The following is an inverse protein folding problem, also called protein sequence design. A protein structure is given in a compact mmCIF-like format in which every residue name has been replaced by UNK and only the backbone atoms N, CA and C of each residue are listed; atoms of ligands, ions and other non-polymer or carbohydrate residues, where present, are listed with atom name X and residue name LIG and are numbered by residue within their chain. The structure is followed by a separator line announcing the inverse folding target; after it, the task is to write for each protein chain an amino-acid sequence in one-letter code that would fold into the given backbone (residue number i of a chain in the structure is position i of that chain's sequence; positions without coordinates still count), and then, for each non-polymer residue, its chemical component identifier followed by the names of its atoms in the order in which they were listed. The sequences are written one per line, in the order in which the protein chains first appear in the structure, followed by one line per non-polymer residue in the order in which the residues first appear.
data_IF_179330809714
#
_entry.id   IF_179330809714
#
_cell.length_a   1.000
_cell.length_b   1.000
_cell.length_c   1.000
_cell.angle_alpha   90.00
_cell.angle_beta   90.00
_cell.angle_gamma   90.00
#
_symmetry.space_group_name_H-M   'P 1'
#
loop_
_entity.id
_entity.type
_entity.pdbx_description
1 polymer ?
2 non-polymer ?
#
# COMPACT_ATOMS: atom_id res chain seq x y z
N UNK A 10 4.26 -23.56 -15.36
CA UNK A 10 3.38 -24.19 -16.35
C UNK A 10 3.95 -24.08 -17.77
N UNK A 11 3.49 -24.96 -18.71
CA UNK A 11 3.96 -24.97 -20.11
C UNK A 11 3.14 -24.05 -21.05
N UNK A 12 2.10 -23.40 -20.51
CA UNK A 12 1.23 -22.43 -21.19
C UNK A 12 1.94 -21.03 -21.15
N UNK A 13 3.04 -20.92 -20.35
CA UNK A 13 3.83 -19.71 -20.06
C UNK A 13 5.36 -19.94 -20.10
N UNK A 14 6.17 -18.84 -20.26
CA UNK A 14 7.65 -18.89 -20.30
C UNK A 14 8.36 -17.67 -19.63
N UNK A 15 9.22 -17.96 -18.62
CA UNK A 15 10.03 -17.00 -17.82
C UNK A 15 11.09 -16.26 -18.63
N UNK A 16 11.03 -14.91 -18.65
CA UNK A 16 12.00 -14.09 -19.39
C UNK A 16 12.90 -13.28 -18.45
N UNK A 17 12.32 -12.58 -17.46
CA UNK A 17 13.06 -11.76 -16.49
C UNK A 17 12.53 -11.98 -15.06
N UNK A 18 13.22 -11.40 -14.05
CA UNK A 18 12.84 -11.50 -12.64
C UNK A 18 12.37 -10.11 -12.13
N UNK A 19 11.07 -9.98 -11.77
CA UNK A 19 10.45 -8.72 -11.32
C UNK A 19 10.94 -8.34 -9.91
N UNK A 20 10.68 -9.21 -8.93
CA UNK A 20 11.07 -9.00 -7.55
C UNK A 20 11.37 -10.28 -6.80
N UNK A 21 12.20 -10.17 -5.76
CA UNK A 21 12.59 -11.24 -4.84
C UNK A 21 12.08 -10.84 -3.43
N UNK A 22 12.01 -11.81 -2.52
CA UNK A 22 11.55 -11.60 -1.15
C UNK A 22 11.23 -12.88 -0.41
N UNK A 23 10.90 -12.77 0.89
CA UNK A 23 10.54 -13.91 1.76
C UNK A 23 9.30 -14.69 1.25
N UNK A 24 8.29 -13.96 0.73
CA UNK A 24 7.03 -14.47 0.15
C UNK A 24 7.23 -15.28 -1.16
N UNK A 25 8.43 -15.19 -1.75
CA UNK A 25 8.81 -15.88 -2.98
C UNK A 25 9.07 -14.93 -4.13
N UNK A 26 9.79 -15.38 -5.18
CA UNK A 26 10.04 -14.50 -6.30
C UNK A 26 8.97 -14.64 -7.39
N UNK A 27 8.64 -13.47 -7.98
CA UNK A 27 7.66 -13.20 -9.04
C UNK A 27 8.43 -12.89 -10.34
N UNK A 28 7.95 -13.40 -11.49
CA UNK A 28 8.66 -13.21 -12.76
C UNK A 28 7.79 -12.66 -13.88
N UNK A 29 8.42 -11.91 -14.81
CA UNK A 29 7.81 -11.41 -16.05
C UNK A 29 7.91 -12.59 -17.01
N UNK A 30 6.79 -12.96 -17.61
CA UNK A 30 6.75 -14.10 -18.52
C UNK A 30 5.84 -13.86 -19.70
N UNK A 31 6.14 -14.57 -20.80
CA UNK A 31 5.36 -14.52 -22.02
C UNK A 31 4.26 -15.58 -21.97
N UNK A 32 2.99 -15.15 -22.15
CA UNK A 32 1.82 -16.02 -22.23
C UNK A 32 1.65 -16.34 -23.72
N UNK A 33 2.44 -17.32 -24.18
CA UNK A 33 2.53 -17.79 -25.57
C UNK A 33 1.16 -18.14 -26.17
N UNK A 34 0.30 -18.81 -25.37
CA UNK A 34 -1.04 -19.19 -25.77
C UNK A 34 -1.93 -17.98 -26.07
N UNK A 35 -1.81 -16.93 -25.25
CA UNK A 35 -2.65 -15.73 -25.38
C UNK A 35 -1.93 -14.54 -26.04
N UNK A 36 -1.46 -14.78 -27.27
CA UNK A 36 -0.83 -13.80 -28.14
C UNK A 36 0.44 -13.18 -27.61
N UNK A 37 1.27 -14.01 -26.97
CA UNK A 37 2.55 -13.62 -26.36
C UNK A 37 2.50 -12.37 -25.52
N UNK A 38 1.42 -12.19 -24.71
CA UNK A 38 1.28 -11.03 -23.85
C UNK A 38 2.20 -11.20 -22.65
N UNK A 39 2.62 -10.08 -22.04
CA UNK A 39 3.46 -10.18 -20.86
C UNK A 39 2.55 -10.41 -19.66
N UNK A 40 2.86 -11.47 -18.89
CA UNK A 40 2.11 -11.85 -17.67
C UNK A 40 3.08 -12.06 -16.50
N UNK A 41 2.64 -11.67 -15.28
CA UNK A 41 3.40 -11.84 -14.04
C UNK A 41 3.03 -13.16 -13.36
N UNK A 42 4.02 -14.04 -13.15
CA UNK A 42 3.80 -15.33 -12.48
C UNK A 42 4.64 -15.53 -11.21
N UNK A 43 4.04 -16.14 -10.20
CA UNK A 43 4.71 -16.45 -8.93
C UNK A 43 4.24 -17.79 -8.40
N UNK A 44 5.20 -18.64 -8.09
CA UNK A 44 5.00 -19.99 -7.57
C UNK A 44 4.76 -20.00 -6.05
N UNK A 45 4.51 -21.22 -5.52
CA UNK A 45 4.32 -21.55 -4.09
C UNK A 45 5.06 -22.89 -3.91
N UNK A 46 5.88 -23.02 -2.83
CA UNK A 46 6.62 -24.25 -2.51
C UNK A 46 5.86 -25.10 -1.48
N UNK A 55 -3.70 -27.21 4.44
CA UNK A 55 -4.30 -26.77 3.17
C UNK A 55 -5.82 -26.66 3.23
N UNK A 56 -6.37 -26.15 4.36
CA UNK A 56 -7.82 -26.03 4.59
C UNK A 56 -8.29 -24.57 4.81
N UNK A 57 -7.67 -23.84 5.75
CA UNK A 57 -8.02 -22.45 6.08
C UNK A 57 -7.41 -21.40 5.11
N UNK A 58 -6.55 -21.87 4.19
CA UNK A 58 -5.86 -21.08 3.15
C UNK A 58 -6.62 -21.21 1.81
N UNK A 59 -7.61 -22.13 1.77
CA UNK A 59 -8.51 -22.37 0.62
C UNK A 59 -9.36 -21.11 0.42
N UNK A 60 -9.71 -20.43 1.55
CA UNK A 60 -10.48 -19.20 1.61
C UNK A 60 -9.79 -18.05 0.84
N UNK A 61 -8.48 -17.81 1.13
CA UNK A 61 -7.62 -16.77 0.57
C UNK A 61 -7.81 -16.61 -0.95
N UNK A 62 -7.80 -17.76 -1.67
CA UNK A 62 -7.93 -17.85 -3.13
C UNK A 62 -9.38 -17.74 -3.55
N UNK A 63 -10.31 -18.20 -2.68
CA UNK A 63 -11.75 -18.15 -2.90
C UNK A 63 -12.21 -16.68 -2.83
N UNK A 64 -11.55 -15.87 -1.97
CA UNK A 64 -11.82 -14.44 -1.85
C UNK A 64 -11.25 -13.72 -3.06
N UNK A 65 -10.05 -14.12 -3.55
CA UNK A 65 -9.44 -13.50 -4.71
C UNK A 65 -10.17 -13.85 -6.01
N UNK A 66 -10.41 -15.15 -6.27
CA UNK A 66 -11.15 -15.59 -7.46
C UNK A 66 -12.55 -15.00 -7.48
N UNK A 67 -13.03 -14.51 -6.31
CA UNK A 67 -14.30 -13.80 -6.16
C UNK A 67 -14.07 -12.30 -6.42
N UNK A 68 -13.05 -11.69 -5.76
CA UNK A 68 -12.68 -10.28 -5.89
C UNK A 68 -12.49 -9.94 -7.35
N UNK A 69 -11.92 -10.92 -8.10
CA UNK A 69 -11.68 -10.91 -9.53
C UNK A 69 -12.96 -10.62 -10.30
N UNK A 70 -14.11 -11.30 -9.95
CA UNK A 70 -15.40 -11.16 -10.63
C UNK A 70 -15.92 -9.72 -10.70
N UNK A 71 -15.37 -8.80 -9.90
CA UNK A 71 -15.81 -7.41 -9.87
C UNK A 71 -14.94 -6.56 -10.78
N UNK A 72 -13.84 -7.19 -11.30
CA UNK A 72 -12.80 -6.62 -12.14
C UNK A 72 -12.61 -5.13 -11.91
N UNK A 73 -12.22 -4.73 -10.65
CA UNK A 73 -12.03 -3.32 -10.29
C UNK A 73 -10.86 -2.73 -11.06
N UNK A 74 -11.02 -1.52 -11.64
CA UNK A 74 -9.94 -0.93 -12.44
C UNK A 74 -8.64 -0.61 -11.67
N UNK A 75 -8.64 -0.73 -10.33
CA UNK A 75 -7.48 -0.39 -9.54
C UNK A 75 -6.90 -1.54 -8.73
N UNK A 76 -6.94 -2.76 -9.27
CA UNK A 76 -6.38 -4.00 -8.68
C UNK A 76 -5.91 -4.95 -9.82
N UNK A 77 -4.69 -5.51 -9.73
CA UNK A 77 -4.18 -6.44 -10.75
C UNK A 77 -5.15 -7.61 -11.05
N UNK A 78 -5.34 -7.91 -12.34
CA UNK A 78 -6.18 -9.03 -12.75
C UNK A 78 -5.41 -10.31 -12.51
N UNK A 79 -6.12 -11.37 -12.18
CA UNK A 79 -5.59 -12.72 -12.00
C UNK A 79 -6.03 -13.47 -13.27
N UNK A 80 -5.14 -14.31 -13.83
CA UNK A 80 -5.50 -15.03 -15.05
C UNK A 80 -5.68 -16.53 -14.85
N UNK A 81 -4.89 -17.16 -13.96
CA UNK A 81 -5.01 -18.59 -13.69
C UNK A 81 -4.19 -19.05 -12.50
N UNK A 82 -4.56 -20.25 -11.97
CA UNK A 82 -3.91 -20.95 -10.86
C UNK A 82 -3.69 -22.41 -11.30
N UNK A 83 -2.42 -22.84 -11.37
CA UNK A 83 -2.00 -24.18 -11.82
C UNK A 83 -1.14 -24.89 -10.76
N UNK A 84 -1.07 -26.25 -10.83
CA UNK A 84 -0.26 -27.06 -9.92
C UNK A 84 1.02 -27.55 -10.63
N UNK A 93 3.20 -26.37 -3.92
CA UNK A 93 3.33 -26.68 -5.35
C UNK A 93 2.28 -25.94 -6.19
N UNK A 94 2.58 -24.69 -6.62
CA UNK A 94 1.66 -23.84 -7.39
C UNK A 94 2.35 -22.86 -8.37
N UNK A 95 1.53 -22.19 -9.23
CA UNK A 95 1.91 -21.16 -10.20
C UNK A 95 0.75 -20.17 -10.30
N UNK A 96 1.00 -18.91 -9.95
CA UNK A 96 -0.02 -17.86 -10.01
C UNK A 96 0.26 -16.84 -11.11
N UNK A 97 -0.65 -16.79 -12.09
CA UNK A 97 -0.54 -15.91 -13.25
C UNK A 97 -1.48 -14.70 -13.08
N UNK A 98 -0.94 -13.49 -13.32
CA UNK A 98 -1.67 -12.23 -13.23
C UNK A 98 -1.30 -11.35 -14.39
N UNK A 99 -1.94 -10.15 -14.47
CA UNK A 99 -1.60 -9.16 -15.47
C UNK A 99 -0.26 -8.54 -15.15
N UNK A 100 0.58 -8.32 -16.18
CA UNK A 100 1.87 -7.70 -16.03
C UNK A 100 1.68 -6.21 -16.24
N UNK A 101 2.16 -5.42 -15.29
CA UNK A 101 2.12 -3.95 -15.32
C UNK A 101 3.55 -3.50 -15.66
N UNK A 102 3.66 -2.38 -16.31
CA UNK A 102 4.91 -1.83 -16.81
C UNK A 102 5.94 -1.57 -15.70
N UNK A 103 5.58 -0.75 -14.73
CA UNK A 103 6.45 -0.39 -13.63
C UNK A 103 5.69 -0.22 -12.29
N UNK A 104 6.42 0.09 -11.18
CA UNK A 104 5.80 0.31 -9.87
C UNK A 104 5.81 1.81 -9.54
N UNK A 105 5.34 2.20 -8.36
CA UNK A 105 5.33 3.62 -8.03
C UNK A 105 6.75 4.08 -7.75
N UNK A 106 7.63 3.16 -7.22
CA UNK A 106 9.03 3.39 -6.84
C UNK A 106 9.77 3.93 -8.05
N UNK A 107 9.90 3.10 -9.11
CA UNK A 107 10.59 3.47 -10.34
C UNK A 107 9.84 4.57 -11.10
N UNK A 108 8.57 4.78 -10.78
CA UNK A 108 7.84 5.89 -11.36
C UNK A 108 8.40 7.17 -10.77
N UNK A 109 8.56 7.23 -9.43
CA UNK A 109 9.10 8.40 -8.72
C UNK A 109 10.62 8.64 -9.03
N UNK A 110 11.35 7.55 -9.33
CA UNK A 110 12.78 7.58 -9.67
C UNK A 110 13.11 8.29 -10.98
N UNK A 111 12.12 8.41 -11.89
CA UNK A 111 12.30 8.97 -13.23
C UNK A 111 11.52 10.30 -13.50
N UNK A 112 10.63 10.72 -12.56
CA UNK A 112 9.85 11.95 -12.76
C UNK A 112 10.77 13.19 -12.59
N UNK A 113 10.83 14.09 -13.63
CA UNK A 113 11.71 15.27 -13.53
C UNK A 113 11.23 16.29 -12.50
N UNK A 114 12.16 17.16 -12.06
CA UNK A 114 11.94 18.21 -11.06
C UNK A 114 10.83 19.18 -11.49
N UNK A 115 10.07 19.80 -10.55
CA UNK A 115 10.13 19.71 -9.09
C UNK A 115 9.25 18.58 -8.51
N UNK A 116 9.35 17.40 -9.13
CA UNK A 116 8.61 16.21 -8.75
C UNK A 116 7.38 15.95 -9.60
N UNK A 117 6.36 15.34 -8.96
CA UNK A 117 5.09 14.92 -9.56
C UNK A 117 4.09 16.11 -9.55
N UNK A 118 3.35 16.36 -10.69
CA UNK A 118 2.37 17.48 -10.70
C UNK A 118 1.27 17.33 -9.66
N UNK A 119 0.82 18.46 -9.07
CA UNK A 119 -0.23 18.51 -8.05
C UNK A 119 -1.41 17.61 -8.43
N UNK A 120 -1.92 17.77 -9.65
CA UNK A 120 -3.04 17.00 -10.18
C UNK A 120 -2.69 15.52 -10.40
N UNK A 121 -1.39 15.18 -10.70
CA UNK A 121 -0.97 13.78 -10.88
C UNK A 121 -0.97 13.02 -9.52
N UNK A 122 -0.60 13.71 -8.43
CA UNK A 122 -0.60 13.19 -7.07
C UNK A 122 -2.05 12.98 -6.65
N UNK A 123 -2.91 13.99 -6.86
CA UNK A 123 -4.34 13.94 -6.56
C UNK A 123 -5.07 12.83 -7.35
N UNK A 124 -4.68 12.60 -8.62
CA UNK A 124 -5.33 11.57 -9.44
C UNK A 124 -4.92 10.18 -9.00
N UNK A 125 -3.61 9.94 -8.87
CA UNK A 125 -3.05 8.64 -8.48
C UNK A 125 -3.48 8.22 -7.09
N UNK A 126 -3.78 9.20 -6.23
CA UNK A 126 -4.25 9.00 -4.87
C UNK A 126 -5.71 8.59 -4.84
N UNK A 127 -6.48 9.00 -5.85
CA UNK A 127 -7.89 8.70 -5.97
C UNK A 127 -8.03 7.22 -6.28
N UNK A 128 -7.30 6.79 -7.32
CA UNK A 128 -7.21 5.43 -7.83
C UNK A 128 -6.71 4.47 -6.76
N UNK A 129 -5.92 5.00 -5.81
CA UNK A 129 -5.36 4.27 -4.68
C UNK A 129 -6.47 4.04 -3.68
N UNK A 130 -7.23 5.10 -3.34
CA UNK A 130 -8.33 4.99 -2.38
C UNK A 130 -9.50 4.18 -2.94
N UNK A 131 -9.71 4.19 -4.27
CA UNK A 131 -10.77 3.41 -4.90
C UNK A 131 -10.50 1.91 -4.74
N UNK A 132 -9.26 1.52 -5.07
CA UNK A 132 -8.77 0.15 -4.93
C UNK A 132 -8.75 -0.29 -3.48
N UNK A 133 -8.56 0.67 -2.56
CA UNK A 133 -8.56 0.41 -1.13
C UNK A 133 -9.98 0.25 -0.59
N UNK A 134 -10.89 1.13 -1.03
CA UNK A 134 -12.32 1.11 -0.72
C UNK A 134 -12.93 -0.20 -1.26
N UNK A 135 -12.47 -0.67 -2.45
CA UNK A 135 -12.89 -1.93 -3.05
C UNK A 135 -12.49 -3.13 -2.17
N UNK A 136 -11.18 -3.25 -1.85
CA UNK A 136 -10.66 -4.31 -0.98
C UNK A 136 -11.31 -4.34 0.40
N UNK A 137 -11.51 -3.16 1.04
CA UNK A 137 -12.09 -3.07 2.40
C UNK A 137 -13.56 -3.47 2.48
N UNK A 138 -14.32 -3.04 1.45
CA UNK A 138 -15.74 -3.35 1.30
C UNK A 138 -15.93 -4.84 1.13
N UNK A 139 -14.91 -5.53 0.58
CA UNK A 139 -14.94 -6.97 0.37
C UNK A 139 -14.16 -7.73 1.42
N UNK A 140 -14.03 -7.15 2.65
CA UNK A 140 -13.34 -7.69 3.83
C UNK A 140 -11.89 -8.18 3.53
N UNK A 141 -11.14 -7.35 2.80
CA UNK A 141 -9.75 -7.66 2.51
C UNK A 141 -8.91 -6.46 2.96
N UNK A 142 -7.76 -6.76 3.57
CA UNK A 142 -6.78 -5.79 4.04
C UNK A 142 -5.49 -6.08 3.24
N UNK A 143 -4.86 -5.02 2.68
CA UNK A 143 -3.59 -5.23 1.95
C UNK A 143 -2.49 -5.73 2.93
N UNK A 144 -2.31 -5.00 4.05
CA UNK A 144 -1.39 -5.31 5.16
C UNK A 144 0.06 -4.93 4.88
N UNK A 145 0.50 -4.89 3.61
CA UNK A 145 1.84 -4.45 3.23
C UNK A 145 1.83 -3.46 2.07
N UNK A 146 1.13 -2.34 2.23
CA UNK A 146 1.11 -1.34 1.17
C UNK A 146 2.37 -0.48 1.09
N UNK A 147 3.11 -0.65 0.02
CA UNK A 147 4.32 0.11 -0.26
C UNK A 147 4.42 0.51 -1.75
N UNK A 148 5.19 1.58 -2.08
CA UNK A 148 5.37 1.97 -3.49
C UNK A 148 5.94 0.87 -4.37
N UNK A 149 6.62 -0.11 -3.75
CA UNK A 149 7.24 -1.24 -4.46
C UNK A 149 6.19 -2.14 -5.10
N UNK A 150 4.93 -2.12 -4.58
CA UNK A 150 3.80 -2.94 -5.06
C UNK A 150 2.54 -2.14 -5.42
N UNK A 151 2.68 -0.82 -5.61
CA UNK A 151 1.61 0.03 -6.14
C UNK A 151 2.11 0.16 -7.58
N UNK A 152 1.48 -0.57 -8.52
CA UNK A 152 1.93 -0.57 -9.91
C UNK A 152 1.28 0.55 -10.72
N UNK A 153 1.95 0.96 -11.84
CA UNK A 153 1.52 2.05 -12.74
C UNK A 153 1.67 1.63 -14.21
N UNK A 154 0.54 1.55 -14.96
CA UNK A 154 0.51 1.17 -16.40
C UNK A 154 0.96 2.34 -17.28
N UNK A 155 1.24 2.06 -18.58
CA UNK A 155 1.67 3.02 -19.63
C UNK A 155 0.78 4.26 -19.69
N UNK A 156 -0.55 4.07 -19.51
CA UNK A 156 -1.59 5.09 -19.46
C UNK A 156 -1.56 5.92 -18.16
N UNK A 157 -0.87 5.41 -17.13
CA UNK A 157 -0.72 6.03 -15.80
C UNK A 157 -1.84 5.68 -14.84
N UNK A 158 -2.27 4.40 -14.87
CA UNK A 158 -3.34 3.84 -14.06
C UNK A 158 -2.79 3.04 -12.87
N UNK A 159 -3.23 3.39 -11.64
CA UNK A 159 -2.84 2.69 -10.41
C UNK A 159 -3.48 1.32 -10.32
N UNK A 160 -2.65 0.32 -10.05
CA UNK A 160 -3.11 -1.05 -9.83
C UNK A 160 -2.44 -1.61 -8.53
N UNK A 161 -3.28 -1.87 -7.48
CA UNK A 161 -2.85 -2.50 -6.24
C UNK A 161 -2.45 -3.92 -6.58
N UNK A 162 -1.32 -4.39 -6.03
CA UNK A 162 -0.81 -5.76 -6.23
C UNK A 162 -0.27 -6.29 -4.91
N UNK A 163 0.30 -7.52 -4.90
CA UNK A 163 0.95 -8.19 -3.77
C UNK A 163 0.05 -8.40 -2.53
N UNK A 164 -1.18 -8.97 -2.72
CA UNK A 164 -2.16 -9.33 -1.66
C UNK A 164 -2.77 -10.75 -1.89
N UNK A 165 -3.25 -11.39 -0.81
CA UNK A 165 -3.78 -12.76 -0.83
C UNK A 165 -2.66 -13.79 -0.83
N UNK A 166 -1.90 -13.86 0.30
CA UNK A 166 -0.71 -14.70 0.57
C UNK A 166 -0.75 -16.11 -0.04
N UNK A 181 12.57 -6.46 6.86
CA UNK A 181 11.93 -5.84 5.70
C UNK A 181 11.81 -4.31 5.90
N UNK A 182 10.75 -3.68 5.33
CA UNK A 182 10.50 -2.25 5.36
C UNK A 182 9.30 -1.94 6.22
N UNK A 183 9.60 -1.31 7.36
CA UNK A 183 8.62 -0.90 8.34
C UNK A 183 8.17 0.51 8.12
N UNK A 184 8.79 1.19 7.15
CA UNK A 184 8.57 2.59 6.79
C UNK A 184 7.13 2.95 6.58
N UNK A 185 6.33 1.99 6.09
CA UNK A 185 4.90 2.17 5.81
C UNK A 185 4.01 1.50 6.86
N UNK A 186 4.59 0.72 7.81
CA UNK A 186 3.79 0.07 8.87
C UNK A 186 3.04 1.05 9.78
N UNK A 187 1.78 0.71 10.09
CA UNK A 187 0.86 1.46 10.94
C UNK A 187 1.31 1.35 12.41
N UNK A 188 0.97 2.33 13.30
CA UNK A 188 1.41 2.24 14.71
C UNK A 188 0.98 0.96 15.44
N UNK A 189 -0.33 0.60 15.35
CA UNK A 189 -0.92 -0.57 15.98
C UNK A 189 -0.31 -1.89 15.52
N UNK A 190 0.22 -1.94 14.29
CA UNK A 190 0.86 -3.16 13.77
C UNK A 190 2.18 -3.25 14.50
N UNK A 191 2.88 -2.09 14.60
CA UNK A 191 4.18 -1.98 15.26
C UNK A 191 4.05 -2.38 16.70
N UNK A 192 3.04 -1.83 17.38
CA UNK A 192 2.71 -2.11 18.77
C UNK A 192 2.23 -3.54 18.99
N UNK A 193 1.66 -4.18 17.92
CA UNK A 193 1.07 -5.52 17.87
C UNK A 193 -0.30 -5.54 18.57
N UNK A 194 -1.09 -4.46 18.46
CA UNK A 194 -2.42 -4.49 19.05
C UNK A 194 -3.41 -4.91 17.97
N UNK A 195 -4.10 -3.95 17.33
CA UNK A 195 -5.04 -4.25 16.26
C UNK A 195 -4.32 -4.35 14.92
N UNK A 196 -4.95 -5.01 13.93
CA UNK A 196 -4.45 -5.18 12.57
C UNK A 196 -5.61 -5.07 11.58
N UNK A 197 -6.65 -4.29 11.91
CA UNK A 197 -7.85 -4.10 11.08
C UNK A 197 -7.58 -3.21 9.85
N UNK A 198 -8.60 -2.98 8.96
CA UNK A 198 -8.47 -2.17 7.74
C UNK A 198 -7.73 -0.83 7.91
N UNK A 199 -7.80 -0.04 9.04
CA UNK A 199 -7.02 1.22 9.11
C UNK A 199 -5.51 1.11 8.99
N UNK A 200 -4.99 -0.13 8.92
CA UNK A 200 -3.59 -0.45 8.69
C UNK A 200 -3.14 0.15 7.33
N UNK A 201 -4.00 0.09 6.30
CA UNK A 201 -3.65 0.60 4.97
C UNK A 201 -3.87 2.09 4.81
N UNK A 202 -4.59 2.75 5.74
CA UNK A 202 -4.81 4.19 5.57
C UNK A 202 -3.61 4.98 6.07
N UNK A 203 -2.87 4.36 6.99
CA UNK A 203 -1.63 4.90 7.47
C UNK A 203 -0.70 4.80 6.27
N UNK A 204 -0.43 3.56 5.77
CA UNK A 204 0.42 3.34 4.60
C UNK A 204 0.12 4.27 3.42
N UNK A 205 -1.15 4.66 3.25
CA UNK A 205 -1.54 5.54 2.16
C UNK A 205 -1.09 7.00 2.45
N UNK A 206 -1.19 7.47 3.69
CA UNK A 206 -0.66 8.78 4.08
C UNK A 206 0.88 8.88 3.99
N UNK A 207 1.55 7.73 4.11
CA UNK A 207 2.98 7.54 4.03
C UNK A 207 3.44 7.60 2.58
N UNK A 208 2.58 7.13 1.66
CA UNK A 208 2.77 7.05 0.19
C UNK A 208 2.36 8.39 -0.44
N UNK A 209 1.35 9.06 0.17
CA UNK A 209 0.83 10.38 -0.21
C UNK A 209 1.90 11.42 0.06
N UNK A 210 2.64 11.30 1.19
CA UNK A 210 3.73 12.22 1.59
C UNK A 210 4.89 12.05 0.63
N UNK A 211 5.36 10.79 0.46
CA UNK A 211 6.40 10.33 -0.44
C UNK A 211 6.10 10.76 -1.87
N UNK A 212 4.83 11.07 -2.18
CA UNK A 212 4.47 11.51 -3.54
C UNK A 212 5.00 12.91 -3.80
N UNK A 213 4.86 13.80 -2.80
CA UNK A 213 5.38 15.16 -2.83
C UNK A 213 6.90 15.08 -2.61
N UNK A 214 7.31 14.87 -1.32
CA UNK A 214 8.65 14.66 -0.78
C UNK A 214 9.60 13.90 -1.70
N UNK A 215 9.11 12.82 -2.31
CA UNK A 215 9.83 11.91 -3.21
C UNK A 215 10.86 11.08 -2.44
N UNK A 216 10.55 10.84 -1.16
CA UNK A 216 11.38 10.04 -0.25
C UNK A 216 10.57 9.64 0.98
N UNK A 217 10.77 8.40 1.53
CA UNK A 217 10.02 7.94 2.73
C UNK A 217 10.00 8.92 3.89
N UNK A 218 8.80 9.27 4.35
CA UNK A 218 8.56 10.18 5.46
C UNK A 218 9.15 9.66 6.78
N UNK A 219 8.77 8.42 7.15
CA UNK A 219 9.22 7.72 8.36
C UNK A 219 10.15 6.58 7.94
N UNK A 220 11.49 6.78 8.02
CA UNK A 220 12.44 5.73 7.59
C UNK A 220 13.20 5.11 8.79
N UNK A 221 12.46 4.32 9.56
CA UNK A 221 12.93 3.59 10.74
C UNK A 221 13.58 2.27 10.39
N UNK A 222 14.24 1.66 11.39
CA UNK A 222 15.02 0.42 11.22
C UNK A 222 14.61 -0.72 12.14
N UNK A 223 13.58 -0.51 12.94
CA UNK A 223 13.05 -1.53 13.85
C UNK A 223 11.69 -1.01 14.20
N UNK A 224 10.84 -1.83 14.81
CA UNK A 224 9.50 -1.37 15.17
C UNK A 224 9.57 -0.16 16.09
N UNK A 225 10.39 -0.28 17.19
CA UNK A 225 10.66 0.75 18.22
C UNK A 225 11.27 2.02 17.60
N UNK A 226 12.16 1.88 16.58
CA UNK A 226 12.75 3.02 15.88
C UNK A 226 11.69 3.71 15.01
N UNK A 227 10.87 2.91 14.30
CA UNK A 227 9.79 3.32 13.42
C UNK A 227 8.76 4.13 14.16
N UNK A 228 8.21 3.52 15.23
CA UNK A 228 7.22 4.08 16.12
C UNK A 228 7.76 5.45 16.57
N UNK A 229 9.05 5.47 16.95
CA UNK A 229 9.77 6.66 17.36
C UNK A 229 9.66 7.77 16.33
N UNK A 230 10.37 7.58 15.19
CA UNK A 230 10.38 8.51 14.06
C UNK A 230 8.97 9.00 13.70
N UNK A 231 7.94 8.13 13.85
CA UNK A 231 6.51 8.46 13.64
C UNK A 231 6.07 9.56 14.61
N UNK A 232 6.19 9.28 15.93
CA UNK A 232 5.76 10.14 17.03
C UNK A 232 6.58 11.41 17.16
N UNK A 233 7.78 11.44 16.55
CA UNK A 233 8.63 12.63 16.50
C UNK A 233 7.96 13.71 15.63
N UNK A 234 7.16 13.28 14.61
CA UNK A 234 6.41 14.13 13.66
C UNK A 234 4.96 14.41 14.11
N UNK A 235 4.17 13.36 14.39
CA UNK A 235 2.74 13.50 14.77
C UNK A 235 2.56 13.90 16.24
N UNK A 236 3.57 13.63 17.07
CA UNK A 236 3.55 13.93 18.49
C UNK A 236 3.13 12.76 19.35
N UNK A 237 3.14 12.97 20.67
CA UNK A 237 2.73 11.94 21.62
C UNK A 237 1.21 11.96 21.69
N UNK A 238 0.50 10.88 21.25
CA UNK A 238 -0.98 10.89 21.36
C UNK A 238 -1.39 10.82 22.83
N UNK A 239 -2.59 11.32 23.13
CA UNK A 239 -3.14 11.27 24.48
C UNK A 239 -3.16 9.83 24.99
N UNK A 240 -2.94 9.65 26.31
CA UNK A 240 -2.94 8.33 26.96
C UNK A 240 -4.22 7.54 26.62
N UNK A 241 -5.34 8.27 26.32
CA UNK A 241 -6.65 7.71 25.94
C UNK A 241 -6.62 6.92 24.62
N UNK A 242 -5.76 7.35 23.66
CA UNK A 242 -5.57 6.76 22.32
C UNK A 242 -4.48 5.70 22.30
N UNK A 243 -3.73 5.51 23.40
CA UNK A 243 -2.67 4.50 23.42
C UNK A 243 -3.30 3.13 23.65
N UNK A 244 -2.91 2.06 22.90
CA UNK A 244 -3.53 0.74 23.12
C UNK A 244 -3.46 0.21 24.55
N UNK A 245 -4.63 -0.12 25.10
CA UNK A 245 -4.72 -0.68 26.44
C UNK A 245 -4.18 -2.13 26.37
N UNK A 246 -3.14 -2.43 27.18
CA UNK A 246 -2.45 -3.72 27.29
C UNK A 246 -1.67 -4.12 26.04
N UNK A 247 -0.41 -3.66 25.97
CA UNK A 247 0.63 -3.86 24.93
C UNK A 247 1.99 -3.88 25.62
N UNK A 248 3.03 -4.44 24.96
CA UNK A 248 4.37 -4.51 25.51
C UNK A 248 5.05 -3.14 25.65
N UNK A 249 4.89 -2.24 24.63
CA UNK A 249 5.49 -0.90 24.62
C UNK A 249 4.59 0.19 25.24
N UNK A 250 5.02 0.86 26.33
CA UNK A 250 4.18 1.92 26.91
C UNK A 250 4.43 3.31 26.35
N UNK A 251 3.37 4.15 26.34
CA UNK A 251 3.38 5.55 25.88
C UNK A 251 4.53 6.32 26.55
N UNK A 252 4.79 5.95 27.82
CA UNK A 252 5.80 6.47 28.73
C UNK A 252 7.22 6.04 28.33
N UNK A 253 7.41 5.55 27.07
CA UNK A 253 8.74 5.14 26.57
C UNK A 253 9.19 5.93 25.32
N UNK A 254 8.59 7.12 25.08
CA UNK A 254 8.93 7.94 23.91
C UNK A 254 9.10 9.41 24.25
N UNK A 257 7.73 13.56 23.32
CA UNK A 257 7.65 14.11 21.96
C UNK A 257 6.48 15.08 21.74
N UNK A 258 6.81 16.28 21.26
CA UNK A 258 5.80 17.30 20.95
C UNK A 258 5.41 17.18 19.47
N UNK A 259 4.15 17.51 19.15
CA UNK A 259 3.63 17.44 17.79
C UNK A 259 4.28 18.49 16.90
N UNK A 260 4.77 18.05 15.73
CA UNK A 260 5.43 18.92 14.77
C UNK A 260 4.51 19.23 13.57
N UNK A 261 4.51 20.50 13.04
CA UNK A 261 3.67 20.80 11.86
C UNK A 261 4.15 20.02 10.64
N UNK A 262 3.18 19.59 9.82
CA UNK A 262 3.43 18.74 8.67
C UNK A 262 4.00 19.50 7.43
N UNK A 263 3.56 20.76 7.21
CA UNK A 263 3.99 21.62 6.08
C UNK A 263 5.54 21.76 5.99
N UNK A 264 6.21 21.40 7.10
CA UNK A 264 7.64 21.39 7.28
C UNK A 264 8.23 20.18 6.54
N UNK A 265 7.68 18.99 6.81
CA UNK A 265 8.12 17.69 6.27
C UNK A 265 7.57 17.38 4.89
N UNK A 266 6.33 17.77 4.63
CA UNK A 266 5.66 17.62 3.33
C UNK A 266 5.53 19.07 2.87
N UNK A 267 6.54 19.50 2.10
CA UNK A 267 6.81 20.86 1.66
C UNK A 267 5.59 21.63 1.09
N UNK A 268 5.31 21.54 -0.23
CA UNK A 268 4.23 22.30 -0.85
C UNK A 268 2.92 21.51 -1.03
N UNK A 269 2.16 21.40 0.06
CA UNK A 269 0.86 20.72 0.10
C UNK A 269 -0.19 21.72 0.63
N UNK A 270 -1.39 21.77 -0.02
CA UNK A 270 -2.49 22.67 0.37
C UNK A 270 -3.09 22.30 1.72
N UNK A 271 -3.90 23.21 2.31
CA UNK A 271 -4.52 22.95 3.62
C UNK A 271 -5.53 21.80 3.58
N UNK A 272 -6.07 21.49 2.37
CA UNK A 272 -7.00 20.39 2.07
C UNK A 272 -6.23 19.03 2.12
N UNK A 273 -5.13 18.94 1.37
CA UNK A 273 -4.24 17.78 1.34
C UNK A 273 -3.63 17.53 2.71
N UNK A 274 -3.33 18.64 3.44
CA UNK A 274 -2.81 18.63 4.82
C UNK A 274 -3.88 18.01 5.72
N UNK A 275 -5.17 18.44 5.55
CA UNK A 275 -6.32 17.92 6.31
C UNK A 275 -6.49 16.40 6.07
N UNK A 276 -6.47 15.96 4.78
CA UNK A 276 -6.58 14.56 4.38
C UNK A 276 -5.44 13.70 4.92
N UNK A 277 -4.17 14.06 4.63
CA UNK A 277 -3.00 13.30 5.09
C UNK A 277 -2.93 13.17 6.63
N UNK A 278 -3.35 14.21 7.37
CA UNK A 278 -3.34 14.13 8.83
C UNK A 278 -4.36 13.11 9.35
N UNK A 279 -5.56 13.07 8.71
CA UNK A 279 -6.64 12.14 9.01
C UNK A 279 -6.20 10.74 8.67
N UNK A 280 -5.35 10.59 7.62
CA UNK A 280 -4.76 9.31 7.24
C UNK A 280 -3.77 8.92 8.29
N UNK A 281 -2.89 9.86 8.71
CA UNK A 281 -1.89 9.59 9.75
C UNK A 281 -2.37 10.01 11.17
N UNK A 282 -3.46 9.36 11.66
CA UNK A 282 -4.05 9.53 13.00
C UNK A 282 -3.71 8.28 13.83
N UNK A 283 -3.02 8.45 14.98
CA UNK A 283 -2.51 7.34 15.81
C UNK A 283 -3.54 6.26 16.10
N UNK A 284 -4.73 6.69 16.61
CA UNK A 284 -5.87 5.83 16.95
C UNK A 284 -6.51 5.30 15.67
N UNK A 285 -6.40 3.97 15.39
CA UNK A 285 -6.98 3.39 14.15
C UNK A 285 -8.47 3.65 14.03
N UNK A 286 -9.15 3.70 15.20
CA UNK A 286 -10.56 4.00 15.37
C UNK A 286 -10.87 5.41 14.90
N UNK A 287 -9.88 6.34 14.97
CA UNK A 287 -10.03 7.74 14.56
C UNK A 287 -9.53 7.99 13.14
N UNK A 288 -8.71 7.08 12.62
CA UNK A 288 -8.16 7.13 11.27
C UNK A 288 -9.28 7.05 10.21
N UNK A 289 -9.26 7.98 9.25
CA UNK A 289 -10.23 8.05 8.15
C UNK A 289 -10.25 6.74 7.36
N UNK A 290 -11.37 6.42 6.74
CA UNK A 290 -11.50 5.22 5.92
C UNK A 290 -11.47 5.62 4.48
N UNK A 291 -11.03 4.69 3.59
CA UNK A 291 -10.99 4.93 2.14
C UNK A 291 -12.33 5.49 1.61
N UNK A 292 -13.46 5.04 2.16
CA UNK A 292 -14.79 5.51 1.76
C UNK A 292 -15.05 7.01 2.09
N UNK A 293 -14.70 7.47 3.31
CA UNK A 293 -14.85 8.89 3.68
C UNK A 293 -13.74 9.72 3.02
N UNK A 294 -12.58 9.07 2.75
CA UNK A 294 -11.43 9.67 2.09
C UNK A 294 -11.76 9.91 0.62
N UNK A 295 -12.53 9.00 -0.01
CA UNK A 295 -12.95 9.15 -1.41
C UNK A 295 -13.85 10.38 -1.57
N UNK A 296 -14.51 10.84 -0.46
CA UNK A 296 -15.41 11.99 -0.42
C UNK A 296 -14.72 13.35 -0.21
N UNK A 297 -13.78 13.45 0.76
CA UNK A 297 -12.98 14.63 1.18
C UNK A 297 -12.84 15.75 0.12
N UNK A 298 -12.99 17.03 0.54
CA UNK A 298 -12.89 18.16 -0.42
C UNK A 298 -11.65 18.24 -1.34
N UNK A 299 -10.58 17.48 -1.03
CA UNK A 299 -9.33 17.41 -1.79
C UNK A 299 -9.57 16.95 -3.26
N UNK A 300 -10.58 16.09 -3.50
CA UNK A 300 -10.91 15.54 -4.83
C UNK A 300 -12.08 16.27 -5.52
N UNK A 301 -12.68 17.29 -4.85
CA UNK A 301 -13.84 18.08 -5.32
C UNK A 301 -13.43 19.22 -6.25
#
# INVERSE_FOLDING_TARGET
MEKDGLCRADQQYECVAEIGEGAYGKVFKARDLKNGGRFVALKRVRVQTGEEGMPLSTIREVAVLRHLETFEHPNVVRLFDVCTVSRTDRETKLTLVFEHVDQDLTTYLDKVPEPGVPTETIKDMMFQLLRGLDFLHSHRVVHRDLKPQNILVTSSGQIKLADFGLARIYSFQMALTSVVVTLWYRAPEVLLQSSYATPVDLWSVGCIFAEMFRRKPLFRGSSDVDQLGKILDVIGLPGEEDWPRDVALPRQAFHSKSAQPIEKFVTDIDELGKDLLLKCLTFNPAKRISAYSALSHPYFQHHHHHH
#
